data_IF_312983572928
#
_entry.id   IF_312983572928
#
_cell.length_a   1.000
_cell.length_b   1.000
_cell.length_c   1.000
_cell.angle_alpha   90.00
_cell.angle_beta   90.00
_cell.angle_gamma   90.00
#
_symmetry.space_group_name_H-M   'P 1'
#
loop_
_entity.id
_entity.type
_entity.pdbx_description
1 polymer ?
#
# COMPACT_ATOMS: atom_id res chain seq x y z
N UNK A 1 -17.32 7.23 -1.46
CA UNK A 1 -16.36 6.25 -1.40
C UNK A 1 -15.28 6.28 -0.37
N UNK A 2 -15.50 4.85 0.70
CA UNK A 2 -14.52 4.82 1.25
C UNK A 2 -13.03 4.69 0.59
N UNK A 3 -12.00 5.41 1.42
CA UNK A 3 -10.68 5.82 1.16
C UNK A 3 -10.08 5.23 2.10
N UNK A 4 -9.02 4.95 2.03
CA UNK A 4 -7.74 4.54 3.13
C UNK A 4 -6.42 4.91 2.46
N UNK A 5 -5.53 5.54 3.46
CA UNK A 5 -4.62 6.35 2.75
C UNK A 5 -3.40 5.80 3.91
N UNK A 6 -2.80 4.70 3.60
CA UNK A 6 -1.50 4.43 4.30
C UNK A 6 -0.47 5.30 4.76
N UNK A 7 -0.19 6.04 5.31
CA UNK A 7 0.75 6.29 5.48
C UNK A 7 2.28 5.98 5.62
N UNK A 8 3.14 6.17 4.83
CA UNK A 8 4.09 5.00 4.74
C UNK A 8 5.45 5.45 5.71
N UNK A 9 5.08 5.56 7.08
CA UNK A 9 6.08 5.61 8.56
C UNK A 9 6.02 3.41 9.10
N UNK A 10 6.57 3.18 8.05
CA UNK A 10 7.20 1.44 8.61
C UNK A 10 8.25 2.10 9.06
N UNK A 11 8.85 2.64 10.57
CA UNK A 11 10.29 2.63 11.00
C UNK A 11 10.78 1.39 11.26
N UNK A 12 11.03 1.02 10.13
CA UNK A 12 12.30 -0.23 10.07
C UNK A 12 13.59 0.77 9.73
N UNK A 13 14.51 0.94 10.96
CA UNK A 13 16.52 1.66 10.96
C UNK A 13 17.18 1.44 9.67
N UNK A 14 17.40 2.03 9.48
CA UNK A 14 17.93 3.01 7.83
C UNK A 14 19.47 2.32 7.32
N UNK A 15 19.03 1.40 6.20
CA UNK A 15 20.47 1.20 5.60
C UNK A 15 20.77 1.84 4.42
N UNK A 16 21.29 3.64 4.95
CA UNK A 16 21.50 4.07 3.76
C UNK A 16 22.99 3.79 2.87
N UNK A 17 22.77 3.64 1.47
CA UNK A 17 23.94 3.76 0.36
C UNK A 17 24.16 4.70 -0.33
N UNK A 18 24.83 5.48 -0.41
CA UNK A 18 25.19 6.90 -1.36
C UNK A 18 25.46 6.44 -2.36
N UNK A 19 25.31 6.98 -3.89
CA UNK A 19 25.40 7.65 -5.05
C UNK A 19 26.70 6.74 -5.18
N UNK A 20 26.82 6.57 -6.90
CA UNK A 20 27.85 7.13 -7.82
C UNK A 20 27.63 7.61 -9.19
N UNK A 21 27.10 8.53 -9.41
CA UNK A 21 27.26 9.19 -10.70
C UNK A 21 28.56 9.10 -11.34
N UNK A 22 28.21 8.72 -13.01
CA UNK A 22 29.42 8.78 -13.36
C UNK A 22 29.40 9.44 -14.76
N UNK A 23 29.90 10.71 -14.59
CA UNK A 23 29.61 11.39 -15.88
C UNK A 23 30.62 10.92 -17.21
N UNK A 24 30.26 11.09 -18.18
CA UNK A 24 31.16 10.87 -19.36
C UNK A 24 31.38 11.83 -20.03
N UNK A 25 32.11 12.43 -20.09
CA UNK A 25 33.13 13.55 -21.23
C UNK A 25 32.54 13.53 -22.59
N UNK A 26 32.27 14.86 -23.00
CA UNK A 26 31.91 15.47 -24.88
C UNK A 26 33.33 15.42 -25.11
N UNK A 27 32.91 15.10 -26.43
CA UNK A 27 34.39 16.08 -27.50
C UNK A 27 33.86 16.18 -28.81
N UNK A 28 34.20 16.74 -29.07
CA UNK A 28 34.10 17.31 -30.61
C UNK A 28 34.83 16.96 -31.33
N UNK A 29 34.30 16.45 -32.91
CA UNK A 29 34.80 17.21 -34.15
C UNK A 29 34.21 16.56 -35.49
N UNK A 30 33.75 17.59 -36.11
CA UNK A 30 34.06 16.88 -37.38
C UNK A 30 33.10 15.59 -38.08
N UNK A 31 32.02 16.16 -39.02
CA UNK A 31 31.66 15.90 -40.30
C UNK A 31 32.00 15.04 -41.31
N UNK A 32 31.06 13.77 -41.12
CA UNK A 32 31.06 12.71 -42.49
C UNK A 32 29.40 12.46 -42.57
N UNK A 33 28.72 12.81 -43.37
CA UNK A 33 27.46 12.43 -43.42
C UNK A 33 27.63 10.96 -43.94
N UNK A 34 27.73 10.26 -43.32
CA UNK A 34 27.47 8.95 -43.29
C UNK A 34 25.77 8.13 -43.68
N UNK A 35 25.52 7.48 -44.34
CA UNK A 35 24.31 7.64 -45.03
C UNK A 35 23.99 5.98 -43.77
N UNK A 36 24.05 6.21 -42.65
CA UNK A 36 23.80 4.75 -42.21
C UNK A 36 22.25 4.48 -42.21
N UNK A 37 21.78 3.47 -43.23
CA UNK A 37 20.37 2.75 -43.47
C UNK A 37 20.06 2.25 -41.91
N UNK A 38 18.95 3.48 -41.36
CA UNK A 38 18.71 3.01 -39.64
C UNK A 38 18.13 1.67 -40.00
N UNK A 39 18.55 0.34 -39.90
CA UNK A 39 17.61 -0.89 -39.73
C UNK A 39 17.32 -0.20 -38.34
N UNK A 40 15.63 0.35 -38.37
CA UNK A 40 15.21 0.34 -36.81
C UNK A 40 15.32 -1.12 -36.03
N UNK A 41 15.26 -0.83 -35.23
CA UNK A 41 15.26 -2.57 -34.37
C UNK A 41 14.26 -2.23 -34.44
N UNK A 42 13.60 -3.53 -34.70
CA UNK A 42 12.06 -4.33 -34.26
C UNK A 42 12.50 -4.03 -32.48
N UNK A 43 12.06 -2.88 -31.61
CA UNK A 43 12.04 -3.38 -30.15
C UNK A 43 11.57 -4.22 -30.14
N UNK A 44 12.00 -5.35 -30.21
CA UNK A 44 11.07 -6.85 -29.33
C UNK A 44 10.51 -6.27 -28.04
N UNK A 45 9.00 -5.55 -28.06
CA UNK A 45 8.50 -5.41 -27.34
C UNK A 45 8.38 -6.34 -26.46
N UNK A 46 9.43 -6.72 -25.78
CA UNK A 46 9.39 -7.65 -24.30
C UNK A 46 8.21 -7.50 -23.66
N UNK A 47 7.20 -8.59 -23.29
CA UNK A 47 6.23 -8.45 -22.85
C UNK A 47 6.72 -8.48 -21.64
N UNK A 48 6.16 -7.41 -20.82
CA UNK A 48 6.76 -6.57 -19.64
C UNK A 48 5.80 -8.00 -18.84
N UNK A 49 6.70 -8.73 -18.03
CA UNK A 49 5.31 -9.67 -17.38
C UNK A 49 5.12 -8.15 -16.63
N UNK A 50 3.63 -8.64 -16.02
CA UNK A 50 3.15 -8.09 -15.31
C UNK A 50 3.90 -7.96 -13.63
N UNK A 51 3.89 -7.04 -13.08
CA UNK A 51 4.49 -7.57 -11.68
C UNK A 51 3.69 -8.30 -10.65
N UNK A 52 4.19 -8.87 -9.68
CA UNK A 52 3.49 -9.55 -8.95
C UNK A 52 3.17 -8.86 -7.27
N UNK A 53 2.19 -9.15 -6.59
CA UNK A 53 2.06 -7.79 -5.39
C UNK A 53 3.12 -8.54 -4.58
N UNK A 54 3.22 -7.46 -3.97
CA UNK A 54 4.35 -7.96 -2.44
C UNK A 54 3.78 -8.52 -1.51
N UNK A 55 3.66 -9.63 -0.66
CA UNK A 55 3.10 -9.88 0.53
C UNK A 55 3.35 -9.02 1.17
N UNK A 56 2.23 -8.57 2.33
CA UNK A 56 2.46 -7.96 3.61
C UNK A 56 3.53 -8.63 4.85
N UNK A 57 4.72 -7.84 5.31
CA UNK A 57 5.49 -8.17 6.38
C UNK A 57 4.54 -8.78 7.15
N UNK A 58 4.43 -9.79 7.68
CA UNK A 58 4.09 -10.33 9.02
C UNK A 58 3.89 -9.56 10.50
N UNK A 59 4.77 -8.51 10.69
CA UNK A 59 4.23 -7.43 11.44
C UNK A 59 4.70 -6.11 10.99
N UNK A 60 3.87 -4.98 11.44
CA UNK A 60 4.14 -3.53 11.13
C UNK A 60 3.46 -2.60 11.79
N UNK A 61 3.71 -1.12 12.05
CA UNK A 61 3.39 -0.24 12.45
C UNK A 61 2.54 0.75 11.21
N UNK A 62 0.82 1.42 10.91
CA UNK A 62 1.05 2.20 9.81
C UNK A 62 -0.23 3.13 10.95
N UNK A 63 -0.17 4.14 10.20
CA UNK A 63 -1.22 5.42 10.43
C UNK A 63 -2.13 5.48 9.00
N UNK A 64 -3.13 5.14 9.20
CA UNK A 64 -4.12 5.09 8.31
C UNK A 64 -4.93 6.58 8.49
N UNK A 65 -5.04 7.17 7.24
CA UNK A 65 -6.44 8.63 6.98
C UNK A 65 -6.97 7.43 6.89
N UNK A 66 -8.31 7.31 7.17
CA UNK A 66 -9.52 7.17 6.40
C UNK A 66 -10.73 7.97 6.33
N UNK A 67 -11.39 7.85 5.15
CA UNK A 67 -12.70 8.87 4.79
C UNK A 67 -13.68 7.74 4.73
N UNK A 68 -14.85 7.86 5.70
CA UNK A 68 -15.74 6.96 5.57
C UNK A 68 -16.77 7.45 5.37
N UNK A 69 -17.27 7.50 3.94
CA UNK A 69 -18.68 8.10 3.12
C UNK A 69 -18.72 9.71 3.95
N UNK A 70 -17.50 10.66 4.08
CA UNK A 70 -17.49 11.68 5.15
C UNK A 70 -17.09 11.87 6.03
N UNK A 71 -16.91 10.64 6.88
CA UNK A 71 -16.33 10.36 8.50
C UNK A 71 -15.09 10.33 8.17
N UNK A 72 -14.05 10.93 8.81
CA UNK A 72 -12.64 11.29 8.64
C UNK A 72 -12.10 10.63 9.52
N UNK A 73 -11.27 10.05 9.58
CA UNK A 73 -10.50 9.47 11.09
C UNK A 73 -9.10 8.81 10.65
N UNK A 74 -8.74 9.10 12.16
CA UNK A 74 -7.05 8.47 11.51
C UNK A 74 -7.02 6.86 12.36
N UNK A 75 -6.21 6.26 12.18
CA UNK A 75 -6.23 4.56 12.58
C UNK A 75 -4.36 4.43 12.74
N UNK A 76 -4.42 4.23 14.33
CA UNK A 76 -2.67 3.61 14.33
C UNK A 76 -3.32 2.11 14.19
N UNK A 77 -2.73 1.35 13.42
CA UNK A 77 -2.69 0.10 12.64
C UNK A 77 -1.62 -0.46 13.63
N UNK A 78 -1.34 -1.60 14.21
CA UNK A 78 -0.40 -2.80 14.47
C UNK A 78 -0.89 -3.58 14.23
N UNK A 79 -0.68 -4.46 12.96
CA UNK A 79 -0.50 -5.56 12.75
C UNK A 79 0.31 -6.80 12.99
N UNK A 80 0.11 -7.49 13.04
CA UNK A 80 0.89 -9.06 14.22
C UNK A 80 0.13 -10.43 13.81
N UNK A 81 0.29 -10.50 12.35
CA UNK A 81 -0.08 -12.13 12.34
C UNK A 81 0.19 -13.31 12.53
N UNK A 82 1.88 -13.37 13.14
CA UNK A 82 2.34 -14.95 13.73
C UNK A 82 1.30 -14.83 14.82
N UNK A 83 0.95 -13.70 15.99
CA UNK A 83 -0.05 -14.34 16.90
C UNK A 83 -1.17 -13.25 16.56
N UNK A 84 -1.92 -13.68 15.19
CA UNK A 84 -2.86 -13.39 14.18
C UNK A 84 -3.85 -12.59 15.19
N UNK A 85 -3.50 -10.91 15.74
CA UNK A 85 -3.74 -9.85 15.82
C UNK A 85 -3.91 -9.09 14.77
N UNK A 86 -4.81 -8.18 14.70
CA UNK A 86 -4.92 -6.64 14.27
C UNK A 86 -5.41 -6.00 15.48
N UNK A 87 -4.94 -4.93 15.86
CA UNK A 87 -5.34 -3.61 16.77
C UNK A 87 -4.91 -2.32 16.24
N UNK A 88 -6.85 -1.74 16.24
CA UNK A 88 -6.60 -0.85 15.29
C UNK A 88 -6.49 0.84 16.80
N UNK A 89 -6.29 1.70 17.01
CA UNK A 89 -6.81 2.76 18.00
C UNK A 89 -7.54 3.57 16.80
N UNK A 90 -8.66 3.76 16.92
CA UNK A 90 -9.26 4.60 16.23
C UNK A 90 -9.88 6.20 16.42
N UNK A 91 -9.03 7.00 16.11
CA UNK A 91 -9.80 8.43 16.52
C UNK A 91 -10.77 9.23 15.46
N UNK A 92 -11.95 9.12 15.47
CA UNK A 92 -12.88 10.01 14.96
C UNK A 92 -12.64 11.46 14.95
N UNK A 93 -13.07 12.32 13.94
CA UNK A 93 -12.55 13.76 14.02
C UNK A 93 -13.62 14.45 15.21
N UNK A 94 -14.91 14.00 15.25
CA UNK A 94 -15.66 14.61 16.41
C UNK A 94 -16.17 13.46 17.06
N UNK A 95 -15.23 12.43 17.65
CA UNK A 95 -16.01 11.21 17.99
C UNK A 95 -14.72 11.17 18.85
N UNK A 96 -15.73 9.76 19.93
CA UNK A 96 -14.20 9.19 20.96
C UNK A 96 -13.60 8.01 20.56
N UNK A 97 -11.94 7.84 21.07
CA UNK A 97 -11.30 6.79 20.74
C UNK A 97 -11.69 5.64 20.49
N UNK A 98 -11.97 4.91 19.85
CA UNK A 98 -12.59 3.44 19.92
C UNK A 98 -11.09 2.54 19.58
N UNK A 99 -11.26 1.52 20.73
CA UNK A 99 -9.85 0.26 19.63
C UNK A 99 -10.64 -0.54 19.39
N UNK A 100 -9.74 -1.02 18.50
CA UNK A 100 -10.64 -2.61 17.79
C UNK A 100 -9.59 -2.86 17.69
N UNK A 101 -9.55 -4.80 18.87
CA UNK A 101 -8.80 -5.63 18.26
C UNK A 101 -9.47 -6.52 17.62
N UNK A 102 -9.36 -7.22 16.53
CA UNK A 102 -10.06 -7.88 15.82
C UNK A 102 -8.54 -9.58 15.62
N UNK A 103 -9.46 -10.66 15.56
CA UNK A 103 -8.21 -11.95 15.52
C UNK A 103 -8.69 -12.56 14.26
N UNK A 104 -7.68 -13.50 13.90
CA UNK A 104 -7.48 -13.75 12.77
C UNK A 104 -8.61 -14.95 12.75
N UNK A 105 -9.37 -15.51 13.67
CA UNK A 105 -10.50 -16.24 14.05
C UNK A 105 -12.01 -15.21 13.28
N UNK A 106 -11.78 -14.26 13.31
CA UNK A 106 -13.21 -13.14 12.96
C UNK A 106 -13.69 -12.77 14.06
N UNK A 107 -13.13 -12.94 15.16
CA UNK A 107 -13.65 -12.53 16.48
C UNK A 107 -12.71 -10.56 16.50
N UNK A 108 -13.82 -9.96 17.21
CA UNK A 108 -13.52 -8.60 17.24
C UNK A 108 -14.26 -8.33 18.49
N UNK A 109 -13.17 -7.05 18.97
CA UNK A 109 -13.82 -6.67 19.93
C UNK A 109 -13.39 -4.84 20.55
N UNK A 110 -14.47 -4.42 20.79
CA UNK A 110 -14.56 -2.90 20.03
C UNK A 110 -14.67 -2.40 21.35
N UNK A 111 -14.30 -1.30 22.02
CA UNK A 111 -14.41 -0.77 23.51
C UNK A 111 -13.33 0.74 23.20
N UNK A 112 -13.94 1.48 24.43
CA UNK A 112 -13.33 2.72 24.58
C UNK A 112 -12.50 2.69 26.13
N UNK A 113 -12.25 3.42 26.57
CA UNK A 113 -11.11 3.84 27.91
C UNK A 113 -11.56 4.76 28.39
N UNK A 114 -12.25 5.68 27.85
CA UNK A 114 -13.24 6.95 28.41
C UNK A 114 -13.87 6.54 29.59
N UNK A 115 -14.83 7.86 30.65
CA UNK A 115 -15.50 7.46 31.44
C UNK A 115 -17.10 6.34 31.28
N UNK A 116 -17.28 6.31 30.30
CA UNK A 116 -17.85 6.13 30.21
C UNK A 116 -17.65 4.10 29.55
N UNK A 117 -16.32 3.48 29.57
CA UNK A 117 -15.66 2.27 29.18
C UNK A 117 -16.66 1.19 28.39
N UNK A 118 -17.46 1.67 27.42
CA UNK A 118 -18.05 1.04 26.60
C UNK A 118 -17.77 -0.54 25.97
N UNK A 119 -17.86 -1.80 25.65
CA UNK A 119 -17.43 -2.70 25.58
C UNK A 119 -18.33 -3.89 24.38
N UNK A 120 -18.08 -4.20 23.18
CA UNK A 120 -18.49 -4.99 22.78
C UNK A 120 -17.81 -6.11 21.72
N UNK A 121 -18.31 -6.98 21.54
CA UNK A 121 -17.78 -8.14 20.55
C UNK A 121 -18.71 -8.45 19.02
N UNK A 122 -17.99 -8.45 18.30
CA UNK A 122 -18.36 -9.13 16.82
C UNK A 122 -17.65 -10.40 16.43
N UNK A 123 -18.39 -10.64 15.30
CA UNK A 123 -18.06 -12.12 14.63
C UNK A 123 -17.81 -11.10 13.17
N UNK A 124 -16.61 -11.51 12.59
CA UNK A 124 -16.44 -10.71 11.48
C UNK A 124 -16.54 -12.20 10.30
N UNK A 125 -16.61 -12.13 8.82
CA UNK A 125 -16.67 -13.82 8.38
C UNK A 125 -14.87 -13.96 8.32
N UNK A 126 -14.44 -12.96 7.76
CA UNK A 126 -12.72 -13.29 7.10
C UNK A 126 -11.67 -12.62 8.42
N UNK A 127 -11.90 -12.82 9.50
CA UNK A 127 -11.07 -12.12 10.11
C UNK A 127 -9.98 -10.77 9.65
N UNK A 128 -8.42 -10.86 10.02
CA UNK A 128 -7.06 -9.92 9.62
C UNK A 128 -6.92 -10.88 8.21
N UNK A 129 -6.26 -10.01 7.61
CA UNK A 129 -6.05 -10.16 6.23
C UNK A 129 -4.62 -11.11 6.61
N UNK A 130 -4.40 -12.08 5.40
CA UNK A 130 -3.34 -12.67 5.41
C UNK A 130 -2.17 -12.31 4.48
N UNK A 131 -0.85 -12.08 4.98
CA UNK A 131 0.26 -11.32 4.42
C UNK A 131 -0.05 -11.58 2.48
N UNK A 132 -0.49 -12.00 1.99
CA UNK A 132 -0.82 -12.51 0.97
C UNK A 132 -2.26 -12.48 -0.12
N UNK A 133 -2.80 -11.40 1.10
CA UNK A 133 -4.76 -11.38 0.75
C UNK A 133 -4.65 -10.74 -0.89
N UNK A 134 -3.40 -10.24 -1.34
CA UNK A 134 -3.81 -9.88 -3.08
C UNK A 134 -3.06 -10.73 -3.83
N UNK A 135 -3.06 -12.24 -3.30
CA UNK A 135 -3.08 -13.61 -4.13
C UNK A 135 -4.09 -13.67 -5.60
N UNK A 136 -3.68 -13.61 -6.74
CA UNK A 136 -5.42 -13.43 -7.69
C UNK A 136 -5.82 -12.27 -8.02
N UNK A 137 -5.07 -10.76 -7.35
CA UNK A 137 -5.48 -9.83 -7.27
C UNK A 137 -5.04 -9.19 -9.15
N UNK A 138 -6.35 -8.62 -9.83
CA UNK A 138 -6.14 -8.51 -11.26
C UNK A 138 -5.21 -7.00 -11.07
N UNK A 139 -3.86 -7.02 -12.28
CA UNK A 139 -2.94 -5.71 -12.50
C UNK A 139 -3.43 -5.13 -13.47
N UNK A 140 -4.31 -3.36 -12.91
CA UNK A 140 -4.91 -2.19 -13.69
C UNK A 140 -3.51 -1.42 -14.06
N UNK A 141 -2.23 -1.54 -14.03
CA UNK A 141 -1.57 -0.64 -14.60
C UNK A 141 -1.02 -0.03 -13.85
N UNK A 142 0.08 1.02 -13.66
CA UNK A 142 0.25 2.08 -12.85
C UNK A 142 0.30 3.75 -13.24
N UNK A 143 -0.31 3.96 -11.72
CA UNK A 143 -0.80 5.62 -11.44
C UNK A 143 0.01 6.34 -10.34
N UNK A 144 -0.35 7.58 -10.43
CA UNK A 144 0.06 8.48 -9.64
C UNK A 144 -1.03 8.77 -8.10
N UNK A 145 -0.72 8.69 -7.07
CA UNK A 145 -1.59 8.67 -6.01
C UNK A 145 -0.76 8.96 -4.64
N UNK A 146 -0.89 10.13 -4.13
CA UNK A 146 -0.49 10.59 -3.07
C UNK A 146 0.74 10.94 -2.49
N UNK A 147 1.50 11.43 -4.35
CA UNK A 147 3.00 11.84 -4.01
C UNK A 147 3.86 10.59 -4.41
N UNK A 148 3.12 9.06 -4.76
CA UNK A 148 3.56 7.85 -4.76
C UNK A 148 3.10 7.56 -6.67
N UNK A 149 4.02 6.78 -7.33
CA UNK A 149 4.38 6.31 -8.32
C UNK A 149 3.62 5.10 -7.90
N UNK A 150 2.66 4.21 -8.34
CA UNK A 150 2.01 2.84 -7.63
C UNK A 150 1.37 1.34 -8.80
N UNK A 151 1.81 0.64 -8.49
CA UNK A 151 0.94 -0.60 -9.12
C UNK A 151 -0.41 0.05 -8.41
N UNK A 152 -1.25 -0.73 -9.69
CA UNK A 152 -2.89 -0.52 -9.22
C UNK A 152 -3.41 -2.04 -9.25
N UNK A 153 -3.88 -2.68 -8.47
CA UNK A 153 -4.44 -3.89 -8.01
C UNK A 153 -6.24 -4.15 -8.00
N UNK A 154 -6.51 -4.21 -8.47
CA UNK A 154 -8.59 -4.66 -8.43
C UNK A 154 -8.35 -6.24 -7.73
N UNK A 155 -8.88 -6.15 -6.74
CA UNK A 155 -9.54 -7.53 -5.95
C UNK A 155 -10.83 -7.53 -5.06
N UNK A 156 -11.50 -8.93 -5.56
CA UNK A 156 -13.06 -8.69 -5.34
C UNK A 156 -14.05 -8.21 -5.90
N UNK A 157 -13.71 -7.33 -6.96
CA UNK A 157 -15.17 -6.64 -7.41
C UNK A 157 -15.06 -5.56 -6.61
N UNK A 158 -14.51 -5.04 -5.55
CA UNK A 158 -15.04 -3.48 -4.56
C UNK A 158 -13.73 -2.89 -4.08
N UNK A 159 -12.65 -3.51 -4.33
CA UNK A 159 -11.16 -2.64 -3.84
C UNK A 159 -10.22 -2.43 -4.73
N UNK A 160 -9.88 -1.63 -4.82
CA UNK A 160 -8.45 -1.40 -5.39
C UNK A 160 -7.20 -0.91 -4.72
N UNK A 161 -5.63 -1.43 -4.54
CA UNK A 161 -5.06 -1.10 -3.67
C UNK A 161 -3.93 -0.85 -4.59
N UNK A 162 -3.17 0.23 -3.61
CA UNK A 162 -2.60 0.84 -4.78
C UNK A 162 -1.03 0.57 -4.18
N UNK A 163 0.17 0.11 -4.32
CA UNK A 163 1.19 -0.33 -3.93
C UNK A 163 2.46 0.56 -4.79
N UNK A 164 3.41 0.94 -3.66
CA UNK A 164 4.40 2.05 -4.65
C UNK A 164 4.99 1.17 -5.10
N UNK A 165 5.74 1.37 -6.57
CA UNK A 165 6.81 0.60 -7.53
C UNK A 165 7.82 0.92 -6.55
N UNK A 166 8.65 1.34 -6.19
CA UNK A 166 9.71 1.46 -5.95
C UNK A 166 9.90 0.50 -4.30
N UNK A 167 9.43 0.58 -3.07
CA UNK A 167 9.34 0.10 -1.98
C UNK A 167 8.17 -0.84 -1.73
N UNK A 168 7.32 -1.27 -2.79
CA UNK A 168 6.81 -2.40 -2.20
C UNK A 168 5.77 -2.01 -0.85
N UNK A 169 5.55 -0.85 -0.50
CA UNK A 169 4.64 -0.53 0.69
C UNK A 169 3.25 -0.13 -0.11
N UNK A 170 1.81 -0.71 1.22
CA UNK A 170 0.87 0.37 0.75
C UNK A 170 0.64 1.56 0.58
N UNK A 171 0.44 2.33 -0.06
CA UNK A 171 0.13 3.79 -0.35
C UNK A 171 -1.00 3.79 -0.23
N UNK A 172 -2.64 3.51 -0.70
CA UNK A 172 -3.84 3.68 -1.52
C UNK A 172 -4.88 2.57 -1.24
N UNK A 173 -5.88 2.67 -0.97
CA UNK A 173 -7.15 1.70 -0.71
C UNK A 173 -8.34 2.55 -1.04
N UNK A 174 -9.33 1.96 -2.49
CA UNK A 174 -10.50 2.51 -2.40
C UNK A 174 -11.58 1.21 -2.58
N UNK A 175 -12.40 1.93 -1.80
CA UNK A 175 -13.66 0.62 -1.69
C UNK A 175 -14.79 1.46 -2.28
N UNK A 176 -15.12 0.74 -3.48
CA UNK A 176 -16.46 0.86 -4.23
C UNK A 176 -17.48 -0.38 -4.03
N UNK A 177 -18.38 0.33 -3.28
CA UNK A 177 -20.14 -0.23 -2.99
C UNK A 177 -20.96 0.74 -2.71
#
# INVERSE_FOLDING_TARGET
MPTIIAQPYAISLPYLTPFLSLALMATNATGAIFLCFILFPTCLHGQSQNPTPAPWPEQFHSILCMNFSGELQIIDLWYDWPKGRNFNIIQHQLGKILYDLEWNNGTSFFYTLDADQECRSAQLEVGILRPNWLDGANYLGQQYVDGFLCNVWEKVDFLWYYEDVVTKRPVHWVFYT
#
